data_IF_548906336276
#
_entry.id   IF_548906336276
#
_cell.length_a   1.000
_cell.length_b   1.000
_cell.length_c   1.000
_cell.angle_alpha   90.00
_cell.angle_beta   90.00
_cell.angle_gamma   90.00
#
_symmetry.space_group_name_H-M   'P 1'
#
loop_
_entity.id
_entity.type
_entity.pdbx_description
1 polymer ?
#
# COMPACT_ATOMS: atom_id res chain seq x y z
N UNK A 1 -10.01 1.98 -3.94
CA UNK A 1 -9.53 1.68 -5.28
C UNK A 1 -9.03 0.89 -6.08
N UNK A 2 -9.50 1.11 -7.38
CA UNK A 2 -8.90 -0.52 -8.59
C UNK A 2 -7.78 -0.10 -8.83
N UNK A 3 -7.00 -1.59 -8.75
CA UNK A 3 -5.31 -1.98 -9.24
C UNK A 3 -5.14 -2.94 -10.66
N UNK A 4 -5.23 -1.51 -11.86
CA UNK A 4 -5.77 -2.25 -12.87
C UNK A 4 -4.10 -2.29 -13.61
N UNK A 5 -3.95 -2.80 -14.48
CA UNK A 5 -2.57 -3.62 -15.37
C UNK A 5 -1.76 -2.16 -15.60
N UNK A 6 -2.37 -0.88 -15.99
CA UNK A 6 -1.82 0.35 -16.30
C UNK A 6 -1.05 0.66 -14.89
N UNK A 7 -1.48 1.00 -13.70
CA UNK A 7 -0.55 1.34 -12.93
C UNK A 7 0.22 0.13 -12.03
N UNK A 8 0.05 -1.14 -12.87
CA UNK A 8 1.21 -2.20 -12.10
C UNK A 8 2.73 -1.93 -13.22
N UNK A 9 2.06 -1.95 -14.71
CA UNK A 9 2.78 -1.48 -15.36
C UNK A 9 3.93 -0.13 -15.03
N UNK A 10 3.11 1.09 -14.63
CA UNK A 10 3.83 2.35 -14.74
C UNK A 10 4.84 2.09 -13.00
N UNK A 11 4.45 1.22 -11.63
CA UNK A 11 5.31 0.67 -10.74
C UNK A 11 6.55 -0.05 -11.54
N UNK A 12 6.33 -0.96 -11.99
CA UNK A 12 7.23 -1.80 -12.79
C UNK A 12 8.34 -0.69 -13.74
N UNK A 13 7.61 0.13 -14.19
CA UNK A 13 8.60 1.22 -15.34
C UNK A 13 9.85 2.09 -13.79
N UNK A 14 8.82 2.43 -13.30
CA UNK A 14 9.50 3.60 -12.15
C UNK A 14 10.65 2.46 -11.17
N UNK A 15 10.35 0.96 -11.14
CA UNK A 15 10.79 0.44 -9.75
C UNK A 15 12.32 -0.76 -10.93
N UNK A 16 11.18 -0.49 -12.19
CA UNK A 16 12.52 -1.48 -12.75
C UNK A 16 12.39 -3.07 -12.54
N UNK A 17 10.93 -3.22 -11.72
CA UNK A 17 10.26 -4.24 -11.11
C UNK A 17 9.97 -5.17 -12.42
N UNK A 18 10.76 -5.55 -13.82
CA UNK A 18 9.45 -6.07 -14.86
C UNK A 18 9.48 -7.57 -14.68
N UNK A 19 9.35 -8.28 -13.62
CA UNK A 19 9.05 -9.89 -13.24
C UNK A 19 7.74 -10.21 -14.19
N UNK A 20 7.74 -11.36 -14.75
CA UNK A 20 6.61 -11.54 -15.72
C UNK A 20 5.29 -11.73 -15.02
N UNK A 21 5.63 -11.98 -13.79
CA UNK A 21 4.30 -12.11 -13.31
C UNK A 21 3.28 -10.83 -13.00
N UNK A 22 3.86 -9.71 -12.98
CA UNK A 22 3.19 -8.85 -12.79
C UNK A 22 2.78 -7.86 -13.94
N UNK A 23 3.86 -8.35 -15.71
CA UNK A 23 3.55 -7.41 -16.52
C UNK A 23 3.27 -8.13 -17.77
N UNK A 24 3.69 -9.16 -17.66
CA UNK A 24 3.37 -10.64 -18.72
C UNK A 24 1.94 -11.05 -18.66
N UNK A 25 0.95 -10.09 -19.37
CA UNK A 25 -0.62 -10.95 -19.22
C UNK A 25 -0.62 -12.31 -20.06
N UNK A 26 -0.06 -12.74 -20.94
CA UNK A 26 -0.08 -13.94 -21.79
C UNK A 26 0.25 -14.82 -21.27
N UNK A 27 1.92 -14.67 -20.85
CA UNK A 27 2.19 -15.78 -19.56
C UNK A 27 1.63 -15.95 -18.70
N UNK A 28 1.29 -14.95 -18.02
CA UNK A 28 0.69 -15.02 -16.55
C UNK A 28 -0.82 -16.01 -16.35
N UNK A 29 -1.61 -15.64 -17.82
CA UNK A 29 -2.54 -16.47 -17.93
C UNK A 29 -2.41 -18.12 -18.35
N UNK A 30 -1.46 -18.04 -18.75
CA UNK A 30 -0.70 -19.89 -18.90
C UNK A 30 -0.13 -20.55 -17.71
N UNK A 31 0.79 -19.31 -17.04
CA UNK A 31 1.88 -20.11 -16.30
C UNK A 31 1.58 -19.60 -14.80
N UNK A 32 1.15 -18.34 -14.45
CA UNK A 32 0.72 -18.09 -13.07
C UNK A 32 -0.31 -19.28 -12.70
N UNK A 33 -0.14 -19.34 -11.29
CA UNK A 33 -0.78 -20.16 -10.02
C UNK A 33 -1.95 -19.42 -10.10
N UNK A 34 -2.35 -18.25 -10.15
CA UNK A 34 -3.53 -16.79 -10.28
C UNK A 34 -4.02 -16.59 -12.06
N UNK A 35 -3.87 -17.21 -12.67
CA UNK A 35 -4.29 -17.69 -13.95
C UNK A 35 -4.18 -15.97 -14.42
N UNK A 36 -3.36 -14.88 -13.89
CA UNK A 36 -3.45 -13.87 -14.18
C UNK A 36 -2.46 -13.10 -13.70
N UNK A 37 -2.15 -11.58 -14.12
CA UNK A 37 -1.06 -11.31 -13.64
C UNK A 37 -1.44 -10.06 -11.97
N UNK A 38 -0.33 -10.09 -11.03
CA UNK A 38 -0.88 -9.61 -9.72
C UNK A 38 0.06 -8.34 -9.29
N UNK A 39 0.04 -7.48 -8.68
CA UNK A 39 0.14 -6.41 -8.08
C UNK A 39 1.85 -6.28 -7.15
N UNK A 40 2.52 -5.79 -8.10
CA UNK A 40 3.47 -6.24 -6.89
C UNK A 40 3.45 -5.62 -5.46
N UNK A 41 3.52 -6.60 -4.30
CA UNK A 41 3.26 -6.08 -2.85
C UNK A 41 4.09 -4.76 -3.10
N UNK A 42 5.13 -4.29 -3.42
CA UNK A 42 5.39 -2.97 -2.61
C UNK A 42 4.69 -2.07 -3.50
N UNK A 43 4.04 -2.21 -4.77
CA UNK A 43 2.85 -0.78 -5.27
C UNK A 43 1.48 -1.24 -3.94
N UNK A 44 1.17 -1.82 -3.53
CA UNK A 44 0.14 -2.03 -2.93
C UNK A 44 0.45 -1.14 -1.67
N UNK A 45 1.86 -1.64 -1.03
CA UNK A 45 2.26 -1.08 0.41
C UNK A 45 1.80 0.56 -0.10
N UNK A 46 3.07 0.82 -1.01
CA UNK A 46 3.02 2.36 -1.76
C UNK A 46 1.75 3.15 -1.99
N UNK A 47 0.89 2.37 -1.89
CA UNK A 47 -0.47 3.09 -2.08
C UNK A 47 -1.11 3.76 -0.75
N UNK A 48 -0.49 3.07 0.27
CA UNK A 48 -1.51 3.58 1.52
C UNK A 48 -1.03 4.92 2.12
N UNK A 49 -0.20 5.76 2.11
CA UNK A 49 -0.05 7.35 2.13
C UNK A 49 -1.29 7.96 1.70
N UNK A 50 -1.62 7.56 0.52
CA UNK A 50 -2.80 7.97 -0.77
C UNK A 50 -4.16 7.68 -0.27
N UNK A 51 -4.57 6.44 0.48
CA UNK A 51 -5.44 6.06 0.88
C UNK A 51 -5.42 6.26 2.48
N UNK A 52 -4.86 6.59 3.10
CA UNK A 52 -4.76 7.24 3.78
C UNK A 52 -4.99 8.76 4.38
N UNK A 53 -4.28 9.60 3.24
CA UNK A 53 -4.68 11.09 3.05
C UNK A 53 -6.46 11.20 2.55
N UNK A 54 -7.15 10.29 2.29
CA UNK A 54 -8.12 10.18 1.71
C UNK A 54 -9.18 9.74 3.54
N UNK A 55 -8.50 9.35 4.24
CA UNK A 55 -9.58 9.44 5.04
C UNK A 55 -9.17 10.23 6.42
N UNK A 56 -7.99 10.77 6.40
CA UNK A 56 -7.60 11.65 7.52
C UNK A 56 -7.44 13.17 7.03
N UNK A 57 -7.47 14.29 7.57
CA UNK A 57 -7.17 15.34 6.77
C UNK A 57 -6.30 15.86 8.63
N UNK A 58 -5.17 16.50 7.92
CA UNK A 58 -3.99 17.43 9.46
C UNK A 58 -3.95 18.29 8.96
N UNK A 59 -3.98 19.38 10.43
CA UNK A 59 -4.38 20.47 10.02
C UNK A 59 -2.85 21.46 10.27
N UNK A 60 -2.41 22.08 9.80
CA UNK A 60 -1.10 22.98 9.58
C UNK A 60 -0.16 22.19 8.99
N UNK A 61 -0.37 21.04 8.39
CA UNK A 61 0.86 20.44 7.74
C UNK A 61 1.70 20.98 7.46
N UNK A 62 3.15 21.21 7.35
CA UNK A 62 4.21 21.10 6.28
C UNK A 62 4.36 20.17 5.02
N UNK A 63 4.69 18.80 6.04
CA UNK A 63 4.87 17.59 5.01
C UNK A 63 4.83 16.56 5.99
N UNK A 64 4.37 15.89 5.52
CA UNK A 64 4.44 13.90 6.65
C UNK A 64 5.56 13.24 5.57
N UNK A 65 6.32 12.54 6.40
CA UNK A 65 7.28 11.89 5.82
C UNK A 65 7.34 10.52 6.17
N UNK A 66 7.55 9.71 4.92
CA UNK A 66 7.84 8.24 5.85
C UNK A 66 8.83 7.88 6.28
N UNK A 67 8.21 7.13 7.75
CA UNK A 67 9.76 7.30 9.24
C UNK A 67 10.11 5.81 8.90
N UNK A 68 8.74 4.65 9.08
CA UNK A 68 9.29 3.14 9.67
C UNK A 68 8.05 2.43 9.03
N UNK A 69 7.91 0.86 9.27
CA UNK A 69 7.52 -0.01 9.35
C UNK A 69 7.37 -0.83 10.21
N UNK A 70 6.46 -1.16 11.00
CA UNK A 70 6.38 -2.26 12.28
C UNK A 70 5.60 -3.42 11.78
N UNK A 71 6.05 -4.97 11.84
CA UNK A 71 5.35 -6.02 11.98
C UNK A 71 4.09 -5.97 10.31
N UNK A 72 5.04 -5.76 9.38
CA UNK A 72 4.40 -5.63 8.44
C UNK A 72 4.76 -7.00 7.55
N UNK A 73 3.71 -6.97 6.91
CA UNK A 73 3.18 -9.12 6.41
C UNK A 73 2.75 -8.53 5.13
N UNK A 74 3.22 -9.35 3.99
CA UNK A 74 2.18 -9.36 3.15
C UNK A 74 1.39 -10.63 3.30
N UNK A 75 0.22 -11.04 3.38
CA UNK A 75 -0.70 -12.06 3.35
C UNK A 75 -1.63 -12.45 2.29
N UNK A 76 -1.90 -11.72 0.99
CA UNK A 76 -2.37 -12.53 -0.25
C UNK A 76 -1.98 -11.63 -1.08
N UNK A 77 -1.85 -12.30 -2.09
CA UNK A 77 -1.52 -11.32 -3.77
C UNK A 77 -2.65 -10.75 -4.08
N UNK A 78 -2.34 -9.19 -4.38
CA UNK A 78 -3.32 -8.63 -5.27
C UNK A 78 -3.68 -8.91 -6.53
N UNK A 79 -4.45 -9.72 -7.43
CA UNK A 79 -4.86 -9.81 -8.42
C UNK A 79 -5.25 -8.80 -9.45
N UNK A 80 -4.30 -8.38 -10.98
CA UNK A 80 -5.01 -7.18 -11.31
C UNK A 80 -6.67 -7.04 -11.78
N UNK A 81 -6.74 -5.66 -11.42
CA UNK A 81 -8.36 -5.66 -11.47
C UNK A 81 -9.42 -5.56 -10.19
N UNK A 82 -8.53 -6.43 -9.28
CA UNK A 82 -8.92 -5.72 -7.52
C UNK A 82 -9.12 -4.55 -7.26
N UNK A 83 -10.16 -4.78 -6.44
CA UNK A 83 -10.83 -3.54 -5.80
C UNK A 83 -9.76 -3.18 -4.25
N UNK A 84 -9.38 -2.54 -3.91
CA UNK A 84 -8.40 -2.42 -2.39
C UNK A 84 -8.96 -1.22 -1.54
N UNK A 85 -8.89 -1.70 -0.21
CA UNK A 85 -9.60 -0.06 0.38
C UNK A 85 -7.97 -0.14 1.80
N UNK A 86 -8.16 0.73 2.30
CA UNK A 86 -7.79 0.73 3.69
C UNK A 86 -8.56 0.66 4.93
N UNK A 87 -8.23 -0.57 5.81
CA UNK A 87 -8.84 -0.09 6.98
C UNK A 87 -7.50 0.44 8.27
N UNK A 88 -7.82 1.44 8.59
CA UNK A 88 -6.51 1.61 10.19
C UNK A 88 -7.25 2.50 11.04
N UNK A 89 -6.04 2.74 12.05
CA UNK A 89 -6.90 3.05 13.35
C UNK A 89 -5.41 3.21 13.64
N UNK A 90 -5.38 4.89 14.30
CA UNK A 90 -4.22 5.91 15.00
C UNK A 90 -3.82 5.01 15.95
N UNK A 91 -2.64 4.14 16.33
CA UNK A 91 -2.62 3.45 17.51
C UNK A 91 -1.50 4.33 18.42
N UNK A 92 -0.80 4.91 18.13
CA UNK A 92 -0.01 6.26 18.71
C UNK A 92 0.64 7.72 18.01
N UNK A 93 1.05 8.31 18.96
CA UNK A 93 1.16 9.38 18.72
C UNK A 93 2.59 9.92 19.90
N UNK A 94 3.41 10.26 19.55
CA UNK A 94 4.50 10.77 20.00
C UNK A 94 5.24 12.25 19.90
N UNK A 95 5.11 13.06 20.55
CA UNK A 95 6.07 14.06 20.45
C UNK A 95 7.51 14.52 20.73
N UNK A 96 7.67 14.85 19.26
CA UNK A 96 9.45 15.09 19.24
C UNK A 96 10.01 16.36 19.25
N UNK A 97 9.84 17.04 19.99
CA UNK A 97 10.00 18.42 20.00
C UNK A 97 9.35 18.86 18.75
N UNK A 98 8.12 18.83 18.73
CA UNK A 98 7.11 19.71 17.52
C UNK A 98 7.08 19.08 16.68
N UNK A 99 7.79 17.43 16.16
CA UNK A 99 7.20 17.14 15.50
C UNK A 99 6.83 15.66 15.77
N UNK A 100 5.49 15.44 15.31
CA UNK A 100 4.99 14.30 15.50
C UNK A 100 5.02 12.78 14.99
N UNK A 101 5.23 12.08 15.68
CA UNK A 101 5.40 10.15 14.94
C UNK A 101 4.34 9.68 15.51
N UNK A 102 3.52 9.27 14.66
CA UNK A 102 2.10 8.57 14.21
C UNK A 102 2.40 7.14 13.93
N UNK A 103 1.94 6.22 14.61
CA UNK A 103 1.77 4.96 14.13
C UNK A 103 0.36 5.02 14.08
N UNK A 104 0.56 4.20 12.68
CA UNK A 104 -0.51 4.01 12.22
C UNK A 104 -1.16 2.17 12.18
N UNK A 105 -1.93 1.85 12.52
CA UNK A 105 -2.43 0.67 12.56
C UNK A 105 -3.15 0.59 11.05
N UNK A 106 -2.91 -0.52 10.42
CA UNK A 106 -3.68 -1.03 8.89
C UNK A 106 -3.56 -2.26 8.75
N UNK A 107 -4.47 -2.39 7.93
CA UNK A 107 -4.97 -3.38 7.09
C UNK A 107 -5.21 -3.04 5.41
N UNK A 108 -4.76 -3.53 4.51
CA UNK A 108 -5.40 -2.87 2.69
C UNK A 108 -6.15 -4.66 2.50
N UNK A 109 -7.93 -4.20 2.36
CA UNK A 109 -8.14 -5.13 1.85
C UNK A 109 -8.56 -5.26 0.70
N UNK A 110 -8.81 -6.44 0.07
CA UNK A 110 -9.73 -6.56 -1.20
C UNK A 110 -10.70 -7.00 -0.91
N UNK A 111 -11.78 -6.34 -1.56
CA UNK A 111 -13.05 -6.49 -2.13
C UNK A 111 -13.47 -8.43 -2.64
N UNK A 112 -13.92 -8.91 -1.56
CA UNK A 112 -14.59 -10.18 -1.56
C UNK A 112 -13.94 -11.05 -0.99
N UNK A 113 -12.60 -10.52 -0.49
CA UNK A 113 -11.81 -11.86 0.56
C UNK A 113 -11.66 -11.48 1.69
N UNK A 114 -11.44 -12.39 2.13
CA UNK A 114 -11.49 -12.59 4.22
C UNK A 114 -10.08 -12.09 4.75
N UNK A 115 -8.86 -12.73 3.52
CA UNK A 115 -7.66 -12.15 4.06
C UNK A 115 -7.36 -10.74 3.56
N UNK A 116 -6.61 -10.09 4.23
CA UNK A 116 -6.18 -8.19 3.54
C UNK A 116 -5.00 -9.06 2.71
N UNK A 117 -4.81 -8.56 1.54
CA UNK A 117 -3.38 -7.93 1.34
C UNK A 117 -2.32 -8.25 1.89
N UNK A 118 -2.16 -6.95 2.84
CA UNK A 118 -1.11 -6.72 3.37
C UNK A 118 -1.41 -5.83 5.11
N UNK A 119 -0.82 -5.99 6.06
CA UNK A 119 -0.99 -5.59 7.51
C UNK A 119 0.19 -5.28 8.17
N UNK A 120 0.06 -4.07 8.87
CA UNK A 120 1.10 -3.69 9.63
C UNK A 120 1.00 -2.19 10.32
N UNK A 121 2.14 -1.93 11.22
CA UNK A 121 2.04 -0.27 11.62
C UNK A 121 2.80 0.07 10.94
N UNK A 122 2.33 1.28 10.15
CA UNK A 122 2.75 2.53 9.45
C UNK A 122 3.15 3.50 10.58
N UNK A 123 4.52 4.22 10.11
CA UNK A 123 4.82 5.34 11.32
C UNK A 123 5.37 6.34 10.27
N UNK A 124 4.45 7.47 10.61
CA UNK A 124 5.00 8.88 10.13
C UNK A 124 4.91 9.60 10.53
N UNK A 125 6.17 10.75 10.10
CA UNK A 125 6.81 12.06 11.21
C UNK A 125 5.57 12.77 10.45
N UNK A 126 5.03 13.53 11.07
CA UNK A 126 4.16 15.29 10.70
C UNK A 126 5.19 16.54 11.16
N UNK A 127 5.49 16.91 10.02
CA UNK A 127 6.03 18.48 10.30
C UNK A 127 4.89 19.49 10.17
N UNK A 128 4.94 20.51 10.92
CA UNK A 128 3.48 21.36 11.05
C UNK A 128 4.42 22.67 10.82
N UNK A 129 3.72 23.88 10.22
CA UNK A 129 4.32 24.96 9.79
C UNK A 129 3.48 26.36 11.43
#
# INVERSE_FOLDING_TARGET
MEVNQERINLFADATLGHQWIHVDTERAAKESAYKTTIAHGYLTLSLLPHMWNEIIEVNNLKMMVNYGMDKMRFEQPVLVGSRIRLVAALESIENLRGICKAGIKFQIEIEGQRKPALEGVAIFLYYFV
#
